data_IF_802295432151
#
_entry.id   IF_802295432151
#
_cell.length_a   1.000
_cell.length_b   1.000
_cell.length_c   1.000
_cell.angle_alpha   90.00
_cell.angle_beta   90.00
_cell.angle_gamma   90.00
#
_symmetry.space_group_name_H-M   'P 1'
#
loop_
_entity.id
_entity.type
_entity.pdbx_description
1 polymer ?
#
# COMPACT_ATOMS: atom_id res chain seq x y z
N UNK A 1 -4.08 55.28 2.98
CA UNK A 1 -4.76 54.10 2.45
C UNK A 1 -2.95 53.16 2.13
N UNK A 2 -2.60 52.31 3.26
CA UNK A 2 -1.06 51.94 3.73
C UNK A 2 -1.84 50.52 3.25
N UNK A 3 -1.33 50.16 1.64
CA UNK A 3 -1.14 48.45 1.36
C UNK A 3 0.20 47.90 2.29
N UNK A 4 -0.82 46.86 2.64
CA UNK A 4 0.30 46.08 3.53
C UNK A 4 0.73 45.09 2.47
N UNK A 5 1.69 45.20 1.38
CA UNK A 5 2.56 44.13 0.88
C UNK A 5 2.87 42.87 1.94
N UNK A 6 1.86 41.60 2.50
CA UNK A 6 2.45 40.79 3.27
C UNK A 6 2.88 39.75 2.59
N UNK A 7 4.53 40.16 2.32
CA UNK A 7 5.65 38.73 1.76
C UNK A 7 5.12 37.74 2.09
N UNK A 8 4.82 37.01 1.40
CA UNK A 8 4.52 35.59 1.27
C UNK A 8 6.47 34.69 1.35
N UNK A 9 6.78 34.92 2.17
CA UNK A 9 8.17 33.96 2.92
C UNK A 9 7.50 32.74 2.13
N UNK A 10 8.81 32.07 1.54
CA UNK A 10 8.32 30.67 1.11
C UNK A 10 8.77 29.83 2.23
N UNK A 11 7.81 29.18 2.72
CA UNK A 11 8.07 28.31 3.86
C UNK A 11 9.60 26.88 3.37
N UNK A 12 10.71 27.68 3.56
CA UNK A 12 11.94 26.09 3.18
C UNK A 12 11.27 25.39 4.53
N UNK A 13 11.47 23.96 4.29
CA UNK A 13 11.38 23.24 5.34
C UNK A 13 12.69 22.82 5.78
N UNK A 14 12.89 22.84 7.23
CA UNK A 14 14.40 22.57 7.92
C UNK A 14 15.09 21.32 6.80
N UNK A 15 16.02 21.46 6.63
CA UNK A 15 16.82 20.30 6.01
C UNK A 15 16.81 18.99 7.06
N UNK A 16 16.59 17.87 6.37
CA UNK A 16 16.38 16.24 7.05
C UNK A 16 17.53 16.00 8.28
N UNK A 17 17.27 15.82 9.25
CA UNK A 17 18.53 15.61 10.32
C UNK A 17 18.82 14.39 9.73
N UNK A 18 20.79 14.80 9.44
CA UNK A 18 21.38 14.28 9.10
C UNK A 18 21.99 13.26 10.59
N UNK A 19 21.23 12.20 10.96
CA UNK A 19 21.74 11.07 12.20
C UNK A 19 23.05 10.54 11.53
N UNK A 20 24.02 11.08 12.39
CA UNK A 20 25.30 10.39 12.15
C UNK A 20 25.73 8.84 12.47
N UNK A 21 26.13 8.00 11.94
CA UNK A 21 26.46 6.77 11.83
C UNK A 21 26.65 6.16 13.30
N UNK A 22 27.41 7.29 14.55
CA UNK A 22 27.66 6.17 15.43
C UNK A 22 26.65 6.73 17.25
N UNK A 23 25.38 7.51 16.37
CA UNK A 23 24.60 7.70 17.53
C UNK A 23 23.86 6.62 17.83
N UNK A 24 23.90 5.49 17.14
CA UNK A 24 22.78 4.28 17.20
C UNK A 24 23.87 2.70 17.50
N UNK A 25 25.36 2.96 17.74
CA UNK A 25 26.42 2.05 17.77
C UNK A 25 26.32 1.00 18.75
N UNK A 26 25.85 2.16 20.17
CA UNK A 26 25.72 1.66 21.49
C UNK A 26 24.36 1.46 22.02
N UNK A 27 23.74 1.56 21.65
CA UNK A 27 22.13 1.42 22.16
C UNK A 27 21.71 -0.03 21.87
N UNK A 28 20.80 -0.58 22.51
CA UNK A 28 19.85 -1.61 22.43
C UNK A 28 19.06 -1.42 20.97
N UNK A 29 19.37 -2.44 19.91
CA UNK A 29 18.26 -2.30 19.07
C UNK A 29 16.91 -2.35 19.07
N UNK A 30 16.36 -3.38 19.86
CA UNK A 30 15.21 -3.83 20.11
C UNK A 30 14.20 -2.77 20.84
N UNK A 31 15.50 -1.85 22.04
CA UNK A 31 14.87 -0.62 22.79
C UNK A 31 14.19 0.35 21.60
N UNK A 32 15.65 0.67 20.47
CA UNK A 32 14.99 1.71 19.90
C UNK A 32 13.99 1.40 18.91
N UNK A 33 13.12 -0.27 18.30
CA UNK A 33 12.51 -0.38 17.47
C UNK A 33 11.02 -0.36 18.80
N UNK A 34 10.89 -0.96 19.93
CA UNK A 34 10.59 -0.58 20.96
C UNK A 34 9.46 1.38 21.41
N UNK A 35 10.90 2.12 20.95
CA UNK A 35 10.61 3.71 21.23
C UNK A 35 10.11 4.33 19.93
N UNK A 36 10.00 3.51 18.98
CA UNK A 36 9.51 4.07 17.31
C UNK A 36 10.47 4.69 16.36
N UNK A 37 12.12 4.21 16.87
CA UNK A 37 13.31 5.17 16.45
C UNK A 37 13.49 4.49 15.35
N UNK A 38 13.49 3.00 15.39
CA UNK A 38 13.71 2.12 14.17
C UNK A 38 12.25 1.79 13.78
N UNK A 39 12.49 1.89 12.44
CA UNK A 39 11.12 1.36 11.45
C UNK A 39 11.14 0.02 10.94
N UNK A 40 10.07 -0.64 10.47
CA UNK A 40 10.10 -1.86 9.51
C UNK A 40 10.50 -1.65 8.64
N UNK A 41 11.69 -1.88 7.89
CA UNK A 41 12.11 -2.00 6.45
C UNK A 41 11.79 -2.98 5.71
N UNK A 42 11.51 -4.45 5.96
CA UNK A 42 11.54 -5.94 5.23
C UNK A 42 11.00 -6.54 6.48
N UNK A 43 10.54 -8.23 5.75
CA UNK A 43 10.82 -9.46 6.14
C UNK A 43 11.03 -10.46 5.35
N UNK A 44 12.14 -11.10 6.28
CA UNK A 44 12.54 -12.33 5.01
C UNK A 44 12.11 -13.73 5.89
N UNK A 45 11.88 -14.74 5.08
CA UNK A 45 11.36 -16.35 5.26
C UNK A 45 12.93 -16.77 5.68
N UNK A 46 13.35 -17.11 6.19
CA UNK A 46 14.63 -18.20 6.44
C UNK A 46 14.07 -19.43 6.22
N UNK A 47 14.66 -19.96 5.33
CA UNK A 47 14.68 -21.87 5.16
C UNK A 47 15.19 -22.43 5.98
N UNK A 48 14.54 -22.86 7.11
CA UNK A 48 15.19 -24.15 7.96
C UNK A 48 15.07 -25.61 7.09
N UNK A 49 16.43 -25.87 6.95
CA UNK A 49 17.14 -27.55 6.82
C UNK A 49 16.07 -28.17 7.97
N UNK A 50 15.27 -28.31 7.66
CA UNK A 50 14.12 -29.27 8.89
C UNK A 50 15.26 -31.07 8.83
N UNK A 51 15.05 -30.99 10.21
CA UNK A 51 15.72 -32.23 11.00
C UNK A 51 14.80 -32.03 11.90
N UNK A 52 13.64 -32.69 12.56
CA UNK A 52 12.89 -33.07 13.72
C UNK A 52 11.68 -33.39 13.36
N UNK A 53 10.81 -34.49 13.84
CA UNK A 53 9.53 -34.68 13.52
C UNK A 53 8.27 -34.21 14.54
N UNK A 54 8.48 -33.20 14.50
CA UNK A 54 7.51 -32.36 15.52
C UNK A 54 6.52 -31.51 15.06
N UNK A 55 5.35 -32.23 14.64
CA UNK A 55 4.23 -31.48 13.87
C UNK A 55 3.14 -30.34 14.11
N UNK A 56 3.36 -30.35 15.56
CA UNK A 56 1.62 -29.82 15.95
C UNK A 56 2.23 -28.30 16.39
N UNK A 57 3.25 -27.39 16.12
CA UNK A 57 3.88 -25.97 16.85
C UNK A 57 3.06 -24.97 15.88
N UNK A 58 1.77 -24.23 16.04
CA UNK A 58 1.83 -23.07 15.67
C UNK A 58 3.01 -21.93 15.70
N UNK A 59 3.39 -22.25 16.62
CA UNK A 59 4.54 -20.90 16.86
C UNK A 59 5.90 -21.53 15.57
N UNK A 60 6.26 -22.07 15.09
CA UNK A 60 7.11 -22.30 14.12
C UNK A 60 6.96 -21.35 12.94
N UNK A 61 6.04 -21.11 12.63
CA UNK A 61 6.15 -20.13 11.47
C UNK A 61 6.77 -18.86 11.43
N UNK A 62 6.60 -18.33 12.79
CA UNK A 62 7.18 -17.33 13.30
C UNK A 62 8.63 -17.02 13.64
N UNK A 63 8.85 -18.29 13.99
CA UNK A 63 10.77 -18.73 14.23
C UNK A 63 11.73 -18.75 12.38
N UNK A 64 11.00 -18.98 11.67
CA UNK A 64 11.38 -18.75 10.28
C UNK A 64 11.47 -17.56 9.81
N UNK A 65 10.71 -16.24 10.28
CA UNK A 65 10.67 -15.11 9.59
C UNK A 65 11.66 -13.90 10.36
N UNK A 66 12.27 -13.45 9.58
CA UNK A 66 13.04 -12.36 10.46
C UNK A 66 12.49 -11.03 10.32
N UNK A 67 12.81 -9.96 10.84
CA UNK A 67 12.24 -8.59 10.40
C UNK A 67 13.28 -7.67 10.38
N UNK A 68 13.65 -7.09 9.38
CA UNK A 68 14.37 -5.73 9.30
C UNK A 68 14.24 -4.78 9.66
N UNK A 69 15.21 -4.22 10.20
CA UNK A 69 14.91 -2.49 10.92
C UNK A 69 15.53 -1.66 10.10
N UNK A 70 15.15 -0.23 9.65
CA UNK A 70 16.50 1.09 9.64
C UNK A 70 15.68 2.13 10.05
N UNK A 71 16.49 3.37 10.33
CA UNK A 71 16.05 4.22 10.50
C UNK A 71 15.67 4.98 9.04
N UNK A 72 14.40 5.74 9.02
CA UNK A 72 13.65 6.49 8.00
C UNK A 72 12.73 7.43 8.78
N UNK A 73 12.80 8.34 7.75
CA UNK A 73 12.03 9.26 8.06
C UNK A 73 10.86 9.85 7.47
N UNK A 74 9.36 9.78 8.28
CA UNK A 74 7.80 9.30 7.11
C UNK A 74 8.25 10.71 7.45
N UNK A 75 8.28 12.07 7.66
CA UNK A 75 7.86 13.41 7.52
C UNK A 75 8.17 14.05 5.92
N UNK A 76 9.38 12.96 5.20
CA UNK A 76 9.22 13.05 4.12
C UNK A 76 8.50 12.99 2.94
N UNK A 77 7.63 12.14 3.66
CA UNK A 77 6.04 11.97 3.02
C UNK A 77 5.02 12.67 2.85
N UNK A 78 5.24 13.26 4.15
CA UNK A 78 4.00 13.92 5.12
C UNK A 78 4.42 15.55 4.19
N UNK A 79 5.78 15.84 4.01
CA UNK A 79 6.10 17.30 2.79
C UNK A 79 6.17 17.35 1.94
N UNK A 80 6.26 16.02 1.27
CA UNK A 80 6.77 16.05 -0.69
C UNK A 80 6.08 14.69 -0.89
N UNK A 81 4.85 13.94 -1.04
CA UNK A 81 4.59 13.19 -0.73
C UNK A 81 4.20 12.60 -2.83
N UNK A 82 4.64 13.55 -3.37
CA UNK A 82 4.42 13.59 -4.77
C UNK A 82 6.26 13.08 -4.90
N UNK A 83 6.83 13.42 -4.48
CA UNK A 83 8.47 13.17 -4.37
C UNK A 83 8.89 11.64 -3.74
N UNK A 84 8.27 11.33 -2.25
CA UNK A 84 7.92 10.20 -2.36
C UNK A 84 6.95 9.50 -1.78
N UNK A 85 6.17 9.29 -3.07
CA UNK A 85 4.90 8.19 -3.51
C UNK A 85 4.78 7.00 -2.55
N UNK A 86 6.13 6.62 -2.25
CA UNK A 86 6.14 4.48 -1.37
C UNK A 86 7.04 5.07 -0.58
N UNK A 87 7.08 4.07 0.34
CA UNK A 87 7.80 3.86 1.26
C UNK A 87 9.02 3.71 1.47
N UNK A 88 9.52 2.49 -0.07
CA UNK A 88 10.56 2.39 -0.53
C UNK A 88 11.71 3.88 -0.88
N UNK A 89 10.80 4.71 -1.16
CA UNK A 89 11.27 5.94 -2.16
C UNK A 89 11.65 6.74 -0.43
N UNK A 90 10.82 6.87 0.01
CA UNK A 90 11.47 7.51 1.68
C UNK A 90 12.59 6.41 2.71
N UNK A 91 12.44 5.17 1.93
CA UNK A 91 13.88 3.95 2.62
C UNK A 91 14.90 4.79 1.98
N UNK A 92 14.84 4.76 0.50
CA UNK A 92 15.79 5.13 -0.34
C UNK A 92 16.58 6.58 -0.01
N UNK A 93 15.90 7.62 0.23
CA UNK A 93 16.62 8.77 0.93
C UNK A 93 17.23 8.72 2.04
N UNK A 94 17.34 7.41 3.25
CA UNK A 94 17.85 7.35 4.21
C UNK A 94 19.40 6.77 3.79
N UNK A 95 20.04 7.20 4.43
CA UNK A 95 21.65 6.66 3.98
C UNK A 95 21.53 5.44 5.03
N UNK A 96 21.31 5.66 6.64
CA UNK A 96 20.98 4.60 7.42
C UNK A 96 20.14 3.08 6.85
N UNK A 97 18.99 3.42 6.22
CA UNK A 97 18.33 2.00 5.58
C UNK A 97 19.19 1.36 4.15
N UNK A 98 20.45 2.19 3.78
CA UNK A 98 21.34 1.65 2.46
C UNK A 98 22.36 0.87 3.35
N UNK A 99 22.87 1.17 4.50
CA UNK A 99 24.13 1.15 4.90
C UNK A 99 24.36 -0.07 6.21
N UNK A 100 22.90 0.16 6.88
CA UNK A 100 22.86 -0.07 8.24
C UNK A 100 21.03 -1.17 8.32
N UNK A 101 21.21 -2.09 8.56
CA UNK A 101 19.84 -2.70 8.93
C UNK A 101 19.92 -4.11 9.71
N UNK A 102 19.60 -3.72 10.89
CA UNK A 102 19.16 -4.79 11.92
C UNK A 102 18.24 -5.86 12.02
N UNK A 103 18.27 -6.92 11.95
CA UNK A 103 17.38 -8.02 11.53
C UNK A 103 17.31 -8.71 13.05
N UNK A 104 16.24 -9.34 13.38
CA UNK A 104 15.44 -9.88 14.41
C UNK A 104 14.35 -11.08 13.91
N UNK A 105 14.46 -12.21 14.80
CA UNK A 105 13.75 -13.19 14.72
C UNK A 105 12.24 -12.29 14.61
N UNK A 106 11.41 -12.65 14.18
CA UNK A 106 10.22 -11.49 14.06
C UNK A 106 9.04 -11.55 15.64
N UNK A 107 8.90 -12.70 16.06
CA UNK A 107 8.55 -13.67 17.57
C UNK A 107 9.12 -12.81 18.45
N UNK A 108 10.65 -12.58 18.61
CA UNK A 108 11.52 -11.97 20.17
C UNK A 108 11.00 -10.26 19.73
N UNK A 109 10.88 -9.87 18.51
CA UNK A 109 10.25 -8.33 18.39
C UNK A 109 8.49 -8.25 19.11
N UNK A 110 7.87 -8.71 18.25
CA UNK A 110 6.58 -8.93 18.69
C UNK A 110 6.24 -9.15 20.29
N UNK A 111 6.73 -10.15 20.97
CA UNK A 111 6.44 -10.14 21.88
C UNK A 111 7.44 -9.07 23.01
N UNK A 112 8.60 -8.74 22.59
CA UNK A 112 9.12 -7.62 23.14
C UNK A 112 8.27 -6.01 23.48
N UNK A 113 7.43 -6.18 22.09
CA UNK A 113 6.10 -4.87 21.52
C UNK A 113 5.43 -5.28 22.72
N UNK A 114 4.82 -6.37 22.80
CA UNK A 114 3.34 -6.65 23.42
C UNK A 114 3.82 -6.21 25.06
N UNK A 115 4.75 -6.55 25.71
CA UNK A 115 5.82 -6.49 26.89
C UNK A 115 5.51 -4.88 27.36
N UNK A 116 6.44 -4.32 26.09
CA UNK A 116 6.55 -3.24 26.18
C UNK A 116 4.62 -2.13 26.40
N UNK A 117 4.11 -2.22 25.24
CA UNK A 117 2.54 -2.13 25.31
C UNK A 117 1.53 -2.61 26.49
N UNK A 118 1.84 -3.48 27.32
CA UNK A 118 1.26 -3.75 28.71
C UNK A 118 1.68 -3.19 29.78
N UNK A 119 2.72 -1.62 29.83
CA UNK A 119 3.55 -1.44 31.11
C UNK A 119 2.14 0.34 30.85
N UNK A 120 2.42 0.87 32.03
CA UNK A 120 1.38 1.90 31.80
C UNK A 120 2.00 2.88 31.68
N UNK A 121 2.93 3.36 31.44
CA UNK A 121 3.85 4.61 31.51
C UNK A 121 4.81 4.53 30.09
N UNK A 122 3.81 3.79 29.12
CA UNK A 122 4.64 3.66 27.65
C UNK A 122 4.06 4.83 27.20
N UNK A 123 5.21 6.01 26.16
CA UNK A 123 4.64 7.02 25.11
C UNK A 123 4.56 6.52 23.46
N UNK A 124 5.36 5.38 23.55
CA UNK A 124 4.59 4.72 22.29
C UNK A 124 3.47 4.14 21.89
N UNK A 125 3.04 4.25 21.08
CA UNK A 125 2.23 3.12 20.55
C UNK A 125 1.52 2.92 18.78
N UNK A 126 0.91 1.77 18.83
CA UNK A 126 0.69 1.24 17.55
C UNK A 126 -0.62 2.05 17.10
N UNK A 127 -1.22 2.58 15.66
CA UNK A 127 -1.75 3.76 15.25
C UNK A 127 -3.06 2.39 14.69
N UNK A 128 -4.39 2.62 15.06
CA UNK A 128 -5.40 1.83 14.75
C UNK A 128 -5.15 2.24 12.99
N UNK A 129 -5.62 1.17 11.73
CA UNK A 129 -6.31 1.20 10.89
C UNK A 129 -7.09 2.07 10.55
N UNK A 130 -7.48 3.16 9.96
CA UNK A 130 -8.27 4.18 9.67
C UNK A 130 -8.62 3.50 8.38
N UNK A 131 -8.11 3.28 6.76
CA UNK A 131 -8.39 3.39 6.25
C UNK A 131 -7.10 2.28 5.15
N UNK A 132 -7.81 1.72 3.95
CA UNK A 132 -7.00 1.08 3.04
C UNK A 132 -7.28 1.12 1.51
N UNK A 133 -6.22 1.62 0.80
CA UNK A 133 -6.24 1.87 -0.46
C UNK A 133 -6.08 0.85 -1.11
N UNK A 134 -6.72 0.16 -2.34
CA UNK A 134 -6.28 -1.11 -3.15
C UNK A 134 -6.56 -0.64 -4.68
N UNK A 135 -5.89 -1.28 -5.38
CA UNK A 135 -6.11 -0.80 -7.03
C UNK A 135 -5.95 -2.12 -7.88
N UNK A 136 -5.94 -2.02 -9.10
CA UNK A 136 -5.80 -2.55 -9.74
C UNK A 136 -4.40 -2.07 -10.99
N UNK A 137 -3.61 -0.95 -10.61
CA UNK A 137 -2.67 -0.18 -11.16
C UNK A 137 -2.78 1.00 -12.35
N UNK A 138 -2.38 1.96 -11.60
CA UNK A 138 -2.47 3.10 -12.22
C UNK A 138 -3.71 3.63 -12.26
N UNK A 139 -4.63 3.66 -11.67
CA UNK A 139 -6.07 3.78 -10.97
C UNK A 139 -6.25 5.19 -10.22
N UNK A 140 -5.13 5.82 -9.97
CA UNK A 140 -4.87 7.33 -8.83
C UNK A 140 -5.24 6.56 -7.52
N UNK A 141 -5.01 5.64 -7.20
CA UNK A 141 -4.72 5.79 -5.10
C UNK A 141 -3.33 6.30 -5.19
N UNK A 142 -2.65 6.08 -5.53
CA UNK A 142 -1.51 7.00 -5.47
C UNK A 142 -1.60 8.67 -4.86
N UNK A 143 -2.79 9.48 -5.71
CA UNK A 143 -3.08 10.51 -5.69
C UNK A 143 -3.92 10.70 -4.60
N UNK A 144 -4.77 9.85 -4.35
CA UNK A 144 -5.53 10.06 -2.75
C UNK A 144 -4.90 9.43 -2.04
N UNK A 145 -3.95 8.70 -2.37
CA UNK A 145 -3.03 8.63 -0.56
C UNK A 145 -2.12 9.84 -0.66
N UNK A 146 -1.75 10.65 -1.32
CA UNK A 146 -1.07 11.84 -1.38
C UNK A 146 -1.85 12.97 -0.42
N UNK A 147 -3.17 13.06 -1.19
CA UNK A 147 -4.22 13.94 -0.59
C UNK A 147 -4.53 13.57 0.88
N UNK A 148 -4.71 12.01 1.12
CA UNK A 148 -4.77 12.42 2.82
C UNK A 148 -3.48 12.42 3.56
N UNK A 149 -2.32 12.50 3.17
CA UNK A 149 -0.90 12.70 3.32
C UNK A 149 -0.85 13.86 3.89
N UNK A 150 -1.06 14.87 3.11
CA UNK A 150 -1.82 16.43 3.47
C UNK A 150 -2.77 16.91 3.92
N UNK A 151 -3.90 16.49 4.01
CA UNK A 151 -5.30 16.71 4.69
C UNK A 151 -5.12 17.19 6.12
N UNK A 152 -4.25 16.05 6.69
CA UNK A 152 -4.00 16.58 8.37
C UNK A 152 -2.64 15.92 8.39
N UNK A 153 -1.26 16.89 8.16
CA UNK A 153 -0.20 15.47 8.42
C UNK A 153 -0.01 15.83 9.91
N UNK A 154 -0.36 16.67 10.50
CA UNK A 154 0.08 16.55 11.96
C UNK A 154 -0.97 15.34 12.96
N UNK A 155 -1.84 14.47 12.23
CA UNK A 155 -2.73 13.56 12.76
C UNK A 155 -2.80 12.43 12.23
N UNK A 156 -2.10 12.04 10.92
CA UNK A 156 -2.18 11.25 9.97
C UNK A 156 -0.87 10.97 9.38
N UNK A 157 -0.75 9.50 9.10
CA UNK A 157 0.24 8.59 8.79
C UNK A 157 -0.57 7.74 7.12
N UNK A 158 0.27 7.88 6.49
CA UNK A 158 0.01 7.08 5.64
C UNK A 158 1.41 6.33 4.85
N UNK A 159 1.21 4.61 4.92
CA UNK A 159 2.04 3.56 4.88
C UNK A 159 1.87 3.30 3.14
N UNK A 160 2.46 3.28 1.88
CA UNK A 160 2.14 3.12 0.65
C UNK A 160 2.96 2.45 0.35
N UNK A 161 2.68 1.18 0.09
CA UNK A 161 3.17 0.08 -0.79
C UNK A 161 4.33 -0.29 0.15
N UNK A 162 4.39 -0.95 1.19
CA UNK A 162 5.10 -1.28 2.03
C UNK A 162 5.48 -2.77 1.67
N UNK A 163 6.64 -3.36 1.88
CA UNK A 163 7.24 -4.65 0.58
C UNK A 163 6.67 -5.94 1.73
N UNK A 164 6.65 -5.49 3.25
CA UNK A 164 6.52 -6.50 4.25
C UNK A 164 5.34 -6.86 4.40
N UNK A 165 3.88 -5.71 4.24
CA UNK A 165 2.93 -6.00 4.37
C UNK A 165 2.22 -7.36 2.89
N UNK A 166 2.90 -7.20 2.08
CA UNK A 166 2.41 -7.88 0.68
C UNK A 166 3.30 -9.23 0.59
N UNK A 167 4.39 -9.54 1.64
CA UNK A 167 5.12 -10.73 1.52
C UNK A 167 4.35 -11.28 2.61
N UNK A 168 3.62 -10.65 3.56
CA UNK A 168 2.59 -11.56 4.91
C UNK A 168 1.65 -11.60 4.12
N UNK A 169 0.75 -11.05 3.43
CA UNK A 169 -0.29 -11.32 2.80
C UNK A 169 -0.16 -12.93 1.75
N UNK A 170 0.92 -12.43 1.18
CA UNK A 170 1.40 -14.07 0.31
C UNK A 170 1.95 -15.04 0.73
N UNK A 171 2.07 -14.88 2.31
CA UNK A 171 2.81 -16.11 3.19
C UNK A 171 2.66 -17.56 3.12
N UNK A 172 0.65 -17.58 3.42
CA UNK A 172 0.15 -18.72 2.83
C UNK A 172 0.13 -19.38 1.26
N UNK A 173 0.76 -18.62 0.42
CA UNK A 173 0.91 -18.80 -1.18
C UNK A 173 1.78 -19.76 -1.62
N UNK A 174 1.41 -21.15 -1.61
CA UNK A 174 1.79 -22.17 -1.45
C UNK A 174 2.78 -22.19 -3.09
N UNK A 175 2.43 -21.44 -3.52
CA UNK A 175 3.07 -21.12 -5.01
C UNK A 175 3.73 -20.15 -5.30
N UNK A 176 4.43 -19.59 -4.57
CA UNK A 176 5.10 -18.05 -4.33
C UNK A 176 6.50 -18.48 -3.08
N UNK A 177 5.80 -19.05 -1.97
CA UNK A 177 6.41 -19.04 -0.74
C UNK A 177 6.55 -20.64 -0.62
N UNK A 178 7.13 -21.42 -1.36
CA UNK A 178 7.32 -23.18 -1.11
C UNK A 178 7.84 -23.40 0.39
N UNK A 179 8.35 -22.76 1.23
CA UNK A 179 8.98 -22.45 2.24
C UNK A 179 7.94 -22.27 3.57
N UNK A 180 6.90 -22.22 3.58
CA UNK A 180 5.91 -22.14 4.78
C UNK A 180 4.92 -23.56 4.15
N UNK A 181 5.01 -24.00 5.99
CA UNK A 181 4.05 -25.56 6.11
C UNK A 181 3.28 -26.26 5.22
N UNK A 182 3.07 -26.91 5.08
CA UNK A 182 1.52 -27.17 4.57
C UNK A 182 0.26 -26.96 5.70
N UNK A 183 0.73 -26.43 6.91
CA UNK A 183 -0.13 -25.66 8.14
C UNK A 183 -0.34 -24.50 7.76
N UNK A 184 -0.21 -23.66 7.17
CA UNK A 184 -0.01 -22.35 6.89
C UNK A 184 -1.67 -21.90 6.72
N UNK A 185 -2.44 -21.61 7.35
CA UNK A 185 -3.61 -21.36 7.73
C UNK A 185 -3.93 -19.68 7.27
N UNK A 186 -5.41 -19.44 6.78
CA UNK A 186 -5.92 -18.20 7.29
C UNK A 186 -5.73 -17.00 8.27
N UNK A 187 -6.27 -17.64 9.74
CA UNK A 187 -5.84 -16.98 10.77
C UNK A 187 -4.39 -16.65 11.08
N UNK A 188 -3.91 -17.76 10.77
CA UNK A 188 -1.93 -17.51 10.98
C UNK A 188 -1.56 -16.06 10.18
N UNK A 189 -1.58 -16.55 8.84
CA UNK A 189 -1.57 -15.02 7.84
C UNK A 189 -2.07 -13.53 8.19
N UNK A 190 -3.47 -13.82 8.67
CA UNK A 190 -3.89 -12.62 9.94
C UNK A 190 -3.25 -12.35 10.75
N UNK A 191 -3.12 -13.22 11.61
CA UNK A 191 -2.22 -12.82 12.74
C UNK A 191 -0.91 -12.01 12.08
N UNK A 192 0.04 -12.64 11.33
CA UNK A 192 1.23 -12.38 10.97
C UNK A 192 1.27 -11.00 10.20
N UNK A 193 0.16 -10.66 9.52
CA UNK A 193 -0.52 -8.99 8.69
C UNK A 193 -0.88 -8.18 9.67
N UNK A 194 -1.37 -8.60 10.93
CA UNK A 194 -1.42 -7.36 12.39
C UNK A 194 -0.21 -7.42 13.20
N UNK A 195 0.36 -8.20 12.69
CA UNK A 195 1.54 -8.16 13.89
C UNK A 195 2.64 -7.23 12.61
N UNK A 196 3.22 -7.58 11.69
CA UNK A 196 3.44 -6.42 10.39
C UNK A 196 2.96 -5.01 10.70
N UNK A 197 1.35 -5.12 10.49
CA UNK A 197 0.79 -3.61 10.81
C UNK A 197 1.16 -3.10 12.26
N UNK A 198 1.18 -3.75 13.35
CA UNK A 198 1.20 -3.52 14.61
C UNK A 198 2.82 -2.98 14.67
N UNK A 199 4.01 -3.13 14.10
CA UNK A 199 5.38 -2.51 13.98
C UNK A 199 5.43 -1.59 12.61
N UNK A 200 4.74 -1.36 11.55
CA UNK A 200 4.81 -0.29 11.29
C UNK A 200 3.65 0.54 11.88
N UNK A 201 3.14 0.39 12.01
CA UNK A 201 1.77 2.06 12.46
C UNK A 201 2.87 2.61 14.22
N UNK A 202 3.79 1.40 14.59
CA UNK A 202 4.39 1.91 16.02
C UNK A 202 4.72 3.82 15.74
N UNK A 203 4.02 4.74 16.92
CA UNK A 203 4.99 6.17 17.19
C UNK A 203 4.77 6.50 18.35
N UNK A 204 5.94 7.31 18.97
CA UNK A 204 5.96 8.44 20.21
C UNK A 204 5.11 9.57 19.72
N UNK A 205 4.78 9.81 18.50
CA UNK A 205 3.95 11.48 18.52
C UNK A 205 2.60 10.93 18.58
N UNK A 206 2.30 11.43 20.15
CA UNK A 206 0.54 10.94 20.12
C UNK A 206 -0.61 12.16 19.59
N UNK A 207 -0.28 12.69 18.73
CA UNK A 207 -0.77 13.58 17.88
C UNK A 207 -0.94 12.80 16.99
N UNK A 208 -0.58 11.49 16.07
CA UNK A 208 -1.05 10.38 15.04
C UNK A 208 -2.01 9.80 15.46
N UNK A 209 -3.03 10.04 14.95
CA UNK A 209 -4.60 9.18 15.21
C UNK A 209 -4.69 8.34 14.35
N UNK A 210 -4.91 8.49 13.29
CA UNK A 210 -5.29 8.01 11.92
C UNK A 210 -4.06 6.94 11.29
N UNK A 211 -3.96 6.32 10.89
CA UNK A 211 -2.99 5.00 9.65
C UNK A 211 -3.89 4.69 8.11
N UNK A 212 -3.47 5.25 7.37
CA UNK A 212 -3.96 5.08 6.09
C UNK A 212 -2.78 3.81 5.67
N UNK A 213 -3.66 2.28 4.81
CA UNK A 213 -2.85 1.65 3.94
C UNK A 213 -2.97 1.96 2.34
N UNK A 214 -1.56 2.63 1.61
CA UNK A 214 -2.18 2.03 0.38
C UNK A 214 -1.55 0.87 -0.18
N UNK A 215 -2.18 0.08 -0.30
CA UNK A 215 -1.20 -1.29 -0.98
C UNK A 215 -1.36 -1.39 -2.29
N UNK A 216 0.03 -2.54 -2.30
CA UNK A 216 0.21 -3.14 -3.85
C UNK A 216 -0.72 -3.05 -4.80
N UNK A 217 -1.14 -2.79 -6.13
CA UNK A 217 -1.87 -3.86 -6.61
C UNK A 217 -1.92 -5.11 -6.12
N UNK A 218 -1.20 -5.81 -6.31
CA UNK A 218 -0.71 -7.59 -6.04
C UNK A 218 -1.57 -7.47 -4.61
N UNK A 219 -2.34 -6.74 -3.31
CA UNK A 219 -2.72 -7.31 -2.15
C UNK A 219 -4.05 -7.33 -2.68
N UNK A 220 -4.41 -7.05 -3.61
CA UNK A 220 -5.81 -6.70 -4.02
C UNK A 220 -6.61 -7.99 -3.89
N UNK A 221 -5.64 -9.22 -4.36
CA UNK A 221 -6.80 -10.40 -4.31
C UNK A 221 -6.90 -10.66 -2.82
N UNK A 222 -6.34 -9.64 -1.88
CA UNK A 222 -6.10 -10.53 -0.28
C UNK A 222 -6.80 -9.53 0.22
N UNK A 223 -8.25 -8.56 -0.88
CA UNK A 223 -8.62 -8.02 0.24
C UNK A 223 -10.35 -8.17 1.30
N UNK A 224 -10.68 -9.55 0.92
CA UNK A 224 -11.14 -10.14 1.65
C UNK A 224 -10.75 -10.19 3.12
N UNK A 225 -8.91 -10.61 3.14
CA UNK A 225 -8.47 -10.88 3.77
C UNK A 225 -7.86 -9.61 4.89
N UNK A 226 -7.47 -8.69 4.20
CA UNK A 226 -7.69 -7.45 5.03
C UNK A 226 -8.53 -6.85 5.76
N UNK A 227 -9.82 -6.97 5.11
CA UNK A 227 -11.05 -6.79 6.18
C UNK A 227 -11.38 -6.86 6.93
N UNK A 228 -11.32 -8.53 7.00
CA UNK A 228 -11.18 -9.43 8.15
C UNK A 228 -10.24 -8.96 9.11
N UNK A 229 -9.32 -8.50 8.93
CA UNK A 229 -8.16 -8.10 10.20
C UNK A 229 -8.26 -7.28 10.55
N UNK A 230 -8.78 -6.24 9.57
CA UNK A 230 -8.82 -4.98 9.98
C UNK A 230 -10.76 -4.70 9.76
N UNK A 231 -11.74 -5.20 10.45
CA UNK A 231 -13.07 -4.66 10.34
C UNK A 231 -13.43 -3.03 10.61
N UNK A 232 -12.86 -2.52 11.33
CA UNK A 232 -13.04 -1.32 11.60
C UNK A 232 -12.46 -0.24 10.12
N UNK A 233 -11.60 -0.41 9.45
CA UNK A 233 -10.99 0.37 8.56
C UNK A 233 -11.64 0.11 7.14
N UNK A 234 -11.78 1.49 7.00
CA UNK A 234 -12.76 2.20 5.04
C UNK A 234 -11.76 1.08 4.07
N UNK A 235 -12.41 0.84 3.43
CA UNK A 235 -11.59 0.56 2.08
C UNK A 235 -12.46 0.45 1.15
N UNK A 236 -11.26 1.17 0.09
CA UNK A 236 -11.65 1.87 -1.10
C UNK A 236 -10.73 0.92 -2.46
N UNK A 237 -11.32 0.56 -3.71
CA UNK A 237 -10.81 -0.03 -4.66
C UNK A 237 -10.80 0.79 -5.68
N UNK A 238 -10.08 1.15 -6.52
CA UNK A 238 -9.38 2.10 -7.36
C UNK A 238 -9.13 1.52 -8.47
N UNK A 239 -9.97 1.74 -9.75
CA UNK A 239 -9.98 1.41 -10.62
C UNK A 239 -10.20 1.78 -12.13
N UNK A 240 -10.22 1.28 -13.60
CA UNK A 240 -10.22 2.39 -14.54
C UNK A 240 -10.85 1.49 -15.63
N UNK A 241 -11.05 2.02 -17.14
CA UNK A 241 -11.27 2.03 -18.03
C UNK A 241 -10.50 0.28 -18.55
N UNK A 242 -10.97 -0.76 -18.88
CA UNK A 242 -10.54 -2.14 -19.54
C UNK A 242 -9.76 -1.98 -20.27
N UNK A 243 -9.82 -1.40 -21.09
CA UNK A 243 -8.49 -1.32 -22.37
C UNK A 243 -7.31 -0.22 -22.05
N UNK A 244 -7.83 0.66 -21.75
CA UNK A 244 -7.00 1.69 -20.42
C UNK A 244 -5.97 1.48 -20.12
N UNK A 245 -6.79 0.46 -18.83
CA UNK A 245 -5.62 -0.45 -17.84
C UNK A 245 -4.84 -1.44 -18.22
N UNK A 246 -5.68 -2.15 -19.26
CA UNK A 246 -4.59 -3.37 -19.45
C UNK A 246 -3.62 -2.43 -20.40
N UNK A 247 -3.97 -1.48 -21.41
CA UNK A 247 -2.60 -1.17 -22.17
C UNK A 247 -1.56 -0.62 -21.05
N UNK A 248 -2.04 0.15 -20.01
CA UNK A 248 -1.11 0.44 -18.87
C UNK A 248 -0.62 -0.58 -18.18
N UNK A 249 -0.84 -1.24 -17.95
CA UNK A 249 -0.26 -2.84 -17.78
C UNK A 249 0.46 -3.25 -18.36
N UNK A 250 0.83 -3.33 -19.55
CA UNK A 250 1.35 -4.17 -20.62
C UNK A 250 2.45 -3.57 -21.26
N UNK A 251 2.59 -1.63 -20.81
CA UNK A 251 3.61 -1.23 -21.47
C UNK A 251 4.79 -1.31 -20.64
N UNK A 252 5.15 -1.89 -19.58
CA UNK A 252 6.24 -2.25 -18.51
C UNK A 252 6.48 -3.65 -18.75
N UNK A 253 7.96 -4.30 -19.38
CA UNK A 253 8.31 -5.10 -19.45
C UNK A 253 8.53 -6.22 -18.31
N UNK A 254 8.77 -5.24 -17.09
CA UNK A 254 8.67 -6.09 -15.37
C UNK A 254 7.21 -5.86 -14.93
N UNK A 255 5.78 -6.31 -14.87
CA UNK A 255 5.36 -5.65 -14.58
C UNK A 255 4.45 -7.02 -13.72
N UNK A 256 3.97 -6.73 -12.76
CA UNK A 256 3.24 -7.61 -11.76
C UNK A 256 2.31 -8.63 -12.69
N UNK A 257 1.66 -8.50 -13.70
CA UNK A 257 0.96 -9.33 -14.44
C UNK A 257 1.43 -10.58 -15.35
N UNK A 258 2.81 -9.47 -15.88
CA UNK A 258 3.61 -10.69 -16.50
C UNK A 258 4.16 -11.58 -15.47
N UNK A 259 4.36 -11.47 -14.53
CA UNK A 259 5.31 -12.31 -13.46
C UNK A 259 4.46 -13.80 -13.39
N UNK A 260 2.98 -13.46 -13.29
CA UNK A 260 1.70 -14.12 -13.11
C UNK A 260 2.26 -15.63 -14.02
N UNK A 261 2.85 -15.19 -15.32
CA UNK A 261 3.07 -16.86 -15.92
C UNK A 261 4.04 -17.94 -15.25
N UNK A 262 5.42 -17.23 -14.77
CA UNK A 262 6.15 -18.18 -14.16
C UNK A 262 5.84 -18.20 -12.56
N UNK A 263 5.15 -17.23 -12.06
CA UNK A 263 4.87 -17.01 -10.69
C UNK A 263 3.20 -16.79 -10.52
N UNK A 264 2.10 -17.74 -10.65
CA UNK A 264 0.78 -17.30 -10.44
C UNK A 264 0.48 -17.15 -9.36
N UNK A 265 -0.09 -15.91 -8.88
CA UNK A 265 -0.94 -16.22 -7.45
C UNK A 265 -1.90 -16.95 -7.79
N UNK A 266 -2.03 -17.61 -6.15
CA UNK A 266 -3.64 -18.82 -6.06
C UNK A 266 -4.98 -18.08 -6.79
N UNK A 267 -5.56 -17.14 -6.89
CA UNK A 267 -6.49 -16.32 -7.46
C UNK A 267 -6.04 -16.08 -8.61
N UNK A 268 -5.03 -16.35 -9.22
CA UNK A 268 -4.40 -16.51 -10.97
C UNK A 268 -4.48 -18.17 -11.53
N UNK A 269 -4.53 -18.55 -11.01
CA UNK A 269 -4.34 -20.21 -10.98
C UNK A 269 -6.13 -20.54 -11.11
N UNK A 270 -6.84 -20.10 -9.95
CA UNK A 270 -8.03 -20.31 -9.64
C UNK A 270 -9.15 -19.83 -11.10
N UNK A 271 -8.23 -18.48 -11.30
CA UNK A 271 -9.11 -18.07 -12.51
C UNK A 271 -8.75 -18.75 -13.82
N UNK A 272 -7.39 -19.42 -13.97
CA UNK A 272 -7.23 -20.06 -15.11
C UNK A 272 -7.71 -20.97 -15.34
N UNK A 273 -7.58 -22.15 -14.20
CA UNK A 273 -8.73 -23.39 -14.12
C UNK A 273 -9.87 -23.00 -14.49
N UNK A 274 -11.00 -22.19 -13.52
CA UNK A 274 -12.39 -22.13 -14.31
C UNK A 274 -12.37 -22.08 -15.66
N UNK A 275 -11.38 -21.11 -15.91
CA UNK A 275 -11.62 -20.44 -17.86
C UNK A 275 -10.96 -21.62 -18.73
N UNK A 276 -10.29 -22.69 -18.40
CA UNK A 276 -9.51 -23.71 -19.29
C UNK A 276 -8.74 -23.08 -19.48
N UNK A 277 -7.18 -22.26 -19.11
CA UNK A 277 -7.14 -21.36 -19.58
C UNK A 277 -5.17 -22.09 -19.43
N UNK A 278 -4.36 -22.34 -20.73
CA UNK A 278 -2.96 -22.26 -20.59
C UNK A 278 -1.70 -21.09 -20.12
N UNK A 279 -1.75 -21.05 -18.90
CA UNK A 279 -1.06 -19.42 -18.38
C UNK A 279 0.45 -19.82 -19.02
N UNK A 280 1.02 -20.55 -19.71
CA UNK A 280 2.52 -21.01 -20.48
C UNK A 280 2.18 -20.75 -22.14
N UNK A 281 0.74 -21.03 -22.77
CA UNK A 281 0.59 -20.40 -24.24
C UNK A 281 -0.14 -19.24 -24.25
N UNK A 282 -0.55 -18.64 -23.14
CA UNK A 282 -1.42 -17.22 -23.12
C UNK A 282 -0.26 -16.27 -23.75
N UNK A 283 -0.71 -14.89 -24.63
CA UNK A 283 0.09 -13.72 -24.37
C UNK A 283 0.33 -13.02 -23.29
N UNK A 284 0.90 -11.93 -23.39
CA UNK A 284 1.50 -10.94 -22.25
C UNK A 284 0.13 -10.30 -21.71
N UNK A 285 -0.73 -10.20 -22.99
CA UNK A 285 -2.17 -9.24 -22.97
C UNK A 285 -3.01 -10.32 -22.09
N UNK A 286 -3.08 -11.31 -22.50
CA UNK A 286 -4.03 -12.25 -21.73
C UNK A 286 -3.90 -12.49 -20.41
N UNK A 287 -2.38 -12.16 -20.05
CA UNK A 287 -2.19 -12.68 -18.81
C UNK A 287 -2.09 -11.55 -17.99
N UNK A 288 -2.10 -9.99 -18.68
CA UNK A 288 -2.21 -9.23 -17.97
C UNK A 288 -3.88 -8.96 -17.77
N UNK A 289 -4.65 -8.93 -18.71
CA UNK A 289 -5.77 -8.84 -18.41
C UNK A 289 -6.65 -9.91 -17.44
N UNK A 290 -6.58 -11.30 -17.44
CA UNK A 290 -6.71 -11.87 -16.57
C UNK A 290 -6.61 -11.64 -15.01
N UNK A 291 -5.18 -11.86 -15.20
CA UNK A 291 -4.74 -10.35 -14.13
C UNK A 291 -5.57 -9.68 -13.25
N UNK A 292 -5.67 -8.59 -14.30
CA UNK A 292 -6.64 -7.50 -14.00
C UNK A 292 -8.24 -8.30 -13.33
N UNK A 293 -8.50 -8.72 -14.02
CA UNK A 293 -10.06 -9.55 -13.84
C UNK A 293 -10.02 -10.06 -12.53
N UNK A 294 -8.67 -10.51 -12.09
CA UNK A 294 -8.92 -11.42 -10.64
C UNK A 294 -9.04 -10.31 -9.97
N UNK A 295 -8.25 -9.09 -9.70
CA UNK A 295 -8.48 -7.93 -8.86
C UNK A 295 -9.60 -7.24 -9.01
N UNK A 296 -10.53 -6.87 -10.08
CA UNK A 296 -11.67 -6.84 -9.79
C UNK A 296 -12.72 -7.18 -9.43
N UNK A 297 -12.74 -8.57 -9.59
CA UNK A 297 -13.71 -9.59 -9.48
C UNK A 297 -13.62 -9.58 -7.62
N UNK A 298 -12.25 -9.69 -7.22
CA UNK A 298 -12.43 -9.61 -5.91
C UNK A 298 -12.64 -8.49 -5.05
N UNK A 299 -12.37 -7.20 -5.87
CA UNK A 299 -13.72 -6.17 -5.20
C UNK A 299 -14.97 -6.22 -5.24
N UNK A 300 -15.24 -6.65 -7.18
CA UNK A 300 -16.69 -6.78 -6.80
C UNK A 300 -17.46 -7.70 -5.63
N UNK A 301 -17.00 -8.79 -5.36
CA UNK A 301 -17.79 -9.78 -4.25
C UNK A 301 -17.59 -9.38 -3.25
N UNK A 302 -16.32 -8.25 -2.47
CA UNK A 302 -15.92 -7.92 -1.19
C UNK A 302 -17.17 -7.33 -1.30
N UNK A 303 -17.28 -6.26 -2.47
CA UNK A 303 -18.28 -4.80 -2.16
C UNK A 303 -19.64 -5.62 -1.95
N UNK A 304 -19.91 -5.89 -2.80
CA UNK A 304 -21.41 -7.07 -2.81
C UNK A 304 -21.63 -7.42 -1.48
N UNK A 305 -20.90 -8.02 -1.08
CA UNK A 305 -21.19 -9.24 -0.02
C UNK A 305 -21.14 -8.13 1.45
N UNK A 306 -20.48 -7.02 1.68
CA UNK A 306 -20.34 -6.20 2.85
C UNK A 306 -21.27 -4.55 2.58
N UNK A 307 -21.11 -4.33 1.49
CA UNK A 307 -21.00 -2.97 0.82
C UNK A 307 -20.80 -1.78 1.91
N UNK A 308 -19.57 -2.34 2.87
CA UNK A 308 -18.80 -1.42 3.37
C UNK A 308 -17.46 -0.84 2.55
N UNK A 309 -17.18 -0.66 1.66
CA UNK A 309 -16.46 -0.12 0.58
C UNK A 309 -16.48 0.54 -0.21
N UNK A 310 -15.48 1.50 -1.00
CA UNK A 310 -15.98 2.39 -1.93
C UNK A 310 -15.36 1.94 -3.48
N UNK A 311 -15.97 1.96 -4.00
CA UNK A 311 -15.40 1.81 -5.84
C UNK A 311 -15.05 3.18 -6.15
N UNK A 312 -13.72 3.18 -7.00
CA UNK A 312 -13.80 5.08 -7.42
C UNK A 312 -13.41 4.16 -8.58
N UNK A 313 -13.79 5.15 -9.83
CA UNK A 313 -13.38 4.79 -11.33
C UNK A 313 -12.46 5.91 -11.55
N UNK A 314 -10.92 5.56 -11.53
CA UNK A 314 -10.21 6.95 -11.84
C UNK A 314 -10.94 7.60 -13.33
N UNK A 315 -11.39 7.02 -14.54
CA UNK A 315 -11.58 8.11 -15.64
C UNK A 315 -13.02 8.91 -15.08
N UNK A 316 -13.99 8.56 -14.35
CA UNK A 316 -15.22 9.17 -14.07
C UNK A 316 -14.98 10.32 -13.19
N UNK A 317 -14.45 9.69 -12.13
CA UNK A 317 -14.05 10.33 -10.75
C UNK A 317 -13.29 11.08 -10.49
N UNK A 318 -11.99 10.82 -11.27
CA UNK A 318 -10.90 11.59 -11.29
C UNK A 318 -10.83 12.64 -12.79
N UNK A 319 -11.19 11.83 -13.46
CA UNK A 319 -10.52 12.07 -15.33
C UNK A 319 -11.96 13.22 -14.88
N UNK A 320 -12.55 12.66 -15.90
CA UNK A 320 -14.13 13.04 -16.40
C UNK A 320 -14.60 13.92 -15.36
N UNK A 321 -14.82 13.92 -14.26
CA UNK A 321 -15.34 15.26 -12.98
C UNK A 321 -14.54 16.45 -12.49
N UNK A 322 -13.33 16.33 -12.94
CA UNK A 322 -12.03 17.51 -12.78
C UNK A 322 -12.14 16.84 -11.36
N UNK A 323 -11.57 15.89 -10.55
CA UNK A 323 -11.20 15.63 -9.32
C UNK A 323 -12.14 16.05 -7.83
N UNK A 324 -13.28 16.29 -8.36
CA UNK A 324 -14.67 16.96 -7.80
C UNK A 324 -14.87 15.50 -6.38
N UNK A 325 -15.40 14.63 -6.83
CA UNK A 325 -15.67 13.49 -6.07
C UNK A 325 -14.48 12.83 -5.00
N UNK A 326 -13.20 13.52 -5.44
CA UNK A 326 -12.60 13.44 -4.42
C UNK A 326 -12.45 14.24 -3.02
N UNK A 327 -12.75 15.39 -3.12
CA UNK A 327 -12.85 16.11 -1.93
C UNK A 327 -14.37 15.98 -1.11
N UNK A 328 -15.39 15.56 -2.76
CA UNK A 328 -16.83 15.61 -1.98
C UNK A 328 -17.29 14.20 -1.36
N UNK A 329 -16.86 12.84 -1.80
CA UNK A 329 -17.01 11.81 -2.07
C UNK A 329 -16.22 10.86 -1.61
N UNK A 330 -14.69 10.45 -1.83
CA UNK A 330 -13.78 9.60 -1.54
C UNK A 330 -13.05 9.89 -0.30
N UNK A 331 -12.38 11.64 0.07
CA UNK A 331 -11.98 11.63 1.32
C UNK A 331 -12.74 11.72 2.44
N UNK A 332 -13.96 12.39 2.58
CA UNK A 332 -14.90 12.56 3.62
C UNK A 332 -15.14 11.39 3.72
N UNK A 333 -15.23 9.62 2.70
CA UNK A 333 -15.53 8.29 2.92
C UNK A 333 -14.31 8.08 4.14
N UNK A 334 -13.49 8.16 3.32
CA UNK A 334 -12.19 7.96 4.32
C UNK A 334 -11.55 8.25 5.47
N UNK A 335 -12.58 9.37 6.32
CA UNK A 335 -12.32 10.44 7.09
C UNK A 335 -12.33 11.78 6.93
N UNK A 336 -11.75 11.93 6.13
CA UNK A 336 -11.09 13.59 6.16
C UNK A 336 -12.37 14.00 5.66
N UNK A 337 -13.72 14.66 6.59
CA UNK A 337 -14.85 14.35 6.69
C UNK A 337 -14.96 16.59 6.10
N UNK A 338 -13.75 17.03 6.40
CA UNK A 338 -13.71 18.35 5.92
C UNK A 338 -13.05 19.10 4.60
N UNK A 339 -12.37 17.76 4.07
CA UNK A 339 -11.93 17.83 2.58
C UNK A 339 -12.16 19.12 1.74
N UNK A 340 -13.70 19.31 1.67
CA UNK A 340 -14.22 20.53 1.23
C UNK A 340 -14.64 21.97 1.93
N UNK A 341 -14.86 21.67 2.80
CA UNK A 341 -15.01 22.80 4.11
C UNK A 341 -14.72 23.36 5.08
N UNK A 342 -13.03 22.88 4.93
CA UNK A 342 -11.87 24.25 5.46
C UNK A 342 -11.21 24.14 4.52
N UNK A 343 -11.13 25.50 4.23
CA UNK A 343 -10.09 26.01 3.33
C UNK A 343 -8.93 25.92 2.90
N UNK A 344 -8.29 25.45 4.00
CA UNK A 344 -6.75 25.51 4.63
C UNK A 344 -6.34 23.83 4.04
N UNK A 345 -7.48 23.07 4.72
CA UNK A 345 -7.09 21.29 4.31
C UNK A 345 -7.74 21.74 2.64
N UNK A 346 -8.59 22.09 2.11
CA UNK A 346 -9.00 21.96 0.82
C UNK A 346 -7.86 22.47 0.03
N UNK A 347 -7.24 23.75 0.28
CA UNK A 347 -5.98 24.08 -0.34
C UNK A 347 -4.48 23.62 -0.72
N UNK A 348 -4.16 22.30 0.02
CA UNK A 348 -3.32 21.24 0.92
C UNK A 348 -3.36 20.17 -0.22
N UNK A 349 -4.53 19.90 -0.41
CA UNK A 349 -5.19 18.50 -1.17
C UNK A 349 -4.84 19.27 -2.87
N UNK A 350 -5.78 20.45 -3.03
CA UNK A 350 -6.21 20.97 -4.17
C UNK A 350 -4.53 21.21 -4.87
N UNK A 351 -3.51 21.80 -4.25
CA UNK A 351 -2.08 21.66 -4.41
C UNK A 351 -1.34 20.55 -4.60
N UNK A 352 -1.64 19.19 -4.10
CA UNK A 352 -1.02 18.30 -4.08
C UNK A 352 -1.89 17.58 -5.40
N UNK A 353 -2.97 17.57 -5.51
CA UNK A 353 -3.75 16.96 -6.97
C UNK A 353 -3.36 17.63 -8.18
N UNK A 354 -2.59 19.03 -8.10
CA UNK A 354 -2.01 18.99 -9.28
C UNK A 354 -0.83 18.82 -10.08
N UNK A 355 -0.19 18.33 -8.51
CA UNK A 355 1.27 17.18 -9.49
C UNK A 355 1.14 16.02 -9.80
N UNK A 356 1.87 15.74 -10.57
CA UNK A 356 2.54 14.23 -10.76
C UNK A 356 2.48 13.36 -9.41
N UNK A 357 1.67 12.43 -9.16
CA UNK A 357 1.35 11.77 -7.63
C UNK A 357 2.87 11.25 -7.63
N UNK A 358 3.51 10.49 -8.76
CA UNK A 358 4.48 9.63 -8.74
C UNK A 358 5.75 10.22 -9.17
N UNK A 359 6.10 11.37 -8.82
CA UNK A 359 7.10 12.14 -9.57
C UNK A 359 9.13 11.74 -9.14
N UNK A 360 8.75 10.68 -8.16
CA UNK A 360 9.93 9.95 -7.07
C UNK A 360 10.94 10.89 -7.42
N UNK A 361 11.88 11.55 -6.40
CA UNK A 361 12.91 12.22 -6.03
C UNK A 361 13.06 13.71 -6.91
N UNK A 362 12.44 14.19 -7.55
CA UNK A 362 12.63 15.15 -8.28
C UNK A 362 12.51 16.32 -7.93
N UNK A 363 13.28 17.26 -8.10
CA UNK A 363 13.03 18.34 -6.79
C UNK A 363 11.60 19.39 -7.57
N UNK A 364 11.45 19.32 -8.62
CA UNK A 364 10.25 19.69 -9.09
C UNK A 364 8.98 18.65 -9.17
N UNK A 365 8.01 19.07 -8.40
CA UNK A 365 7.26 18.14 -8.79
C UNK A 365 5.97 18.88 -10.18
N UNK A 366 6.85 17.60 -11.03
CA UNK A 366 5.82 18.22 -12.44
C UNK A 366 4.41 18.21 -12.34
N UNK A 367 3.81 18.87 -13.13
CA UNK A 367 2.43 19.43 -13.22
C UNK A 367 2.07 17.95 -13.63
N UNK A 368 0.83 17.80 -13.08
CA UNK A 368 -0.09 16.42 -13.52
C UNK A 368 -0.62 16.75 -15.09
N UNK A 369 -0.60 16.22 -16.11
CA UNK A 369 -1.28 16.33 -16.82
C UNK A 369 -2.05 15.12 -17.56
N UNK A 370 -3.52 14.85 -17.33
CA UNK A 370 -4.16 14.09 -18.02
C UNK A 370 -3.86 13.84 -19.34
N UNK A 371 -3.28 13.95 -20.02
CA UNK A 371 -2.97 13.13 -21.22
C UNK A 371 -1.84 12.44 -21.11
N UNK A 372 -0.93 12.79 -20.00
CA UNK A 372 0.13 11.91 -19.91
C UNK A 372 -0.31 10.49 -19.29
N UNK A 373 -1.41 10.10 -18.86
CA UNK A 373 -2.42 8.99 -18.51
C UNK A 373 -3.29 8.37 -19.58
N UNK A 374 -3.12 8.51 -20.72
CA UNK A 374 -3.70 8.00 -22.11
C UNK A 374 -2.60 7.33 -22.71
N UNK A 375 -3.19 6.08 -23.25
CA UNK A 375 -2.61 4.73 -23.05
C UNK A 375 -2.99 4.56 -24.89
N UNK A 376 -1.88 4.36 -25.45
CA UNK A 376 -2.02 3.49 -26.96
C UNK A 376 -2.46 2.52 -26.82
N UNK A 377 -4.18 2.06 -27.35
CA UNK A 377 -4.98 0.70 -27.02
C UNK A 377 -5.04 0.08 -28.38
N UNK A 378 -3.63 -0.43 -28.80
CA UNK A 378 -3.56 -1.92 -29.67
C UNK A 378 -4.74 -2.51 -29.93
N UNK A 379 -5.28 -3.13 -31.20
CA UNK A 379 -6.02 -4.13 -31.34
C UNK A 379 -5.90 -5.39 -30.13
N UNK A 380 -4.68 -5.77 -30.42
CA UNK A 380 -3.96 -6.81 -29.72
C UNK A 380 -4.73 -6.56 -28.12
N UNK A 381 -4.67 -5.33 -27.73
CA UNK A 381 -5.15 -4.85 -26.06
C UNK A 381 -6.87 -5.11 -25.73
N UNK A 382 -7.49 -4.57 -26.92
CA UNK A 382 -9.09 -4.61 -27.23
C UNK A 382 -9.11 -5.87 -26.82
N UNK A 383 -8.19 -6.76 -28.37
CA UNK A 383 -8.77 -8.45 -28.02
C UNK A 383 -9.00 -9.00 -26.90
N UNK A 384 -7.77 -9.08 -26.08
CA UNK A 384 -7.87 -9.52 -25.01
C UNK A 384 -8.57 -9.10 -23.66
N UNK A 385 -8.38 -7.95 -23.26
CA UNK A 385 -9.62 -6.73 -22.96
C UNK A 385 -10.91 -7.62 -22.84
N UNK A 386 -11.37 -7.33 -23.84
CA UNK A 386 -12.78 -7.68 -24.22
C UNK A 386 -12.58 -9.33 -24.13
N UNK A 387 -11.85 -9.96 -24.48
CA UNK A 387 -12.16 -11.85 -24.10
C UNK A 387 -12.23 -11.98 -22.48
N UNK A 388 -11.29 -11.46 -21.56
CA UNK A 388 -10.85 -11.23 -20.33
C UNK A 388 -11.40 -10.30 -18.72
N UNK A 389 -11.18 -9.07 -20.05
CA UNK A 389 -11.10 -8.19 -18.69
C UNK A 389 -12.96 -7.09 -18.16
N UNK A 390 -13.57 -6.73 -19.63
CA UNK A 390 -14.26 -5.97 -20.22
C UNK A 390 -15.60 -6.16 -18.95
N UNK A 391 -16.30 -7.61 -19.49
CA UNK A 391 -17.86 -7.76 -18.78
C UNK A 391 -17.21 -7.58 -16.94
N UNK A 392 -16.07 -7.89 -16.40
CA UNK A 392 -15.71 -7.74 -14.87
C UNK A 392 -15.58 -6.64 -14.74
N UNK A 393 -15.44 -5.47 -14.86
CA UNK A 393 -15.06 -3.98 -15.38
C UNK A 393 -16.38 -3.39 -15.40
N UNK A 394 -17.50 -4.05 -16.59
CA UNK A 394 -18.63 -3.46 -16.32
C UNK A 394 -19.27 -3.78 -14.94
N UNK A 395 -19.37 -5.02 -14.90
CA UNK A 395 -19.73 -5.23 -13.35
C UNK A 395 -19.97 -4.43 -12.37
N UNK A 396 -18.03 -4.28 -11.94
CA UNK A 396 -18.08 -3.29 -11.11
C UNK A 396 -18.78 -1.95 -11.24
N UNK A 397 -18.52 -1.08 -12.81
CA UNK A 397 -19.20 0.11 -12.92
C UNK A 397 -20.94 0.23 -13.03
N UNK A 398 -21.43 -1.14 -13.13
CA UNK A 398 -23.11 -1.21 -12.77
C UNK A 398 -23.16 -1.31 -11.57
N UNK A 399 -23.09 -1.33 -10.19
CA UNK A 399 -22.61 -1.36 -9.08
C UNK A 399 -22.41 -0.48 -8.40
N UNK A 400 -21.92 0.45 -8.73
CA UNK A 400 -21.53 2.29 -8.16
C UNK A 400 -22.81 2.33 -8.61
N UNK A 401 -23.39 2.25 -9.96
CA UNK A 401 -24.34 3.69 -10.33
C UNK A 401 -25.65 3.25 -9.49
#
# INVERSE_FOLDING_TARGET
MYLLLLSCIPYSPPPPRRFGPDEYAERDHIEMILEGKLGLSDIRYVPHSFKGDDEDDIDKVYDEIYADFCVYDMTLHKQNPSAYPAIRDVMGESRHCSEHRYSFPLREVIDAVHEYDARPDTTVRSVPVAGILLHEGRSGATLISNALAVAHPESTQVISEHPAILEALEACDKIRTKHLSEDCDVKKQQRLVKDIVLLLSRTADASITNLYLKMQSAASPYLRQLRTTFPEAKWAFFYRDADVALAKATQRKRNACIKQRRSPSSAMLAYSTANGVDLEAASNHEICAMHLSTLINTAFEEHSSSRTGLLVSYDDDIIQSGGMPILDTILPFLGVEDANKDDDVKSRIVNVLTLNANARGRSEAKKWNPQDDLADVTDEVKAASSKYLRDDTLKIQRMRA
#
